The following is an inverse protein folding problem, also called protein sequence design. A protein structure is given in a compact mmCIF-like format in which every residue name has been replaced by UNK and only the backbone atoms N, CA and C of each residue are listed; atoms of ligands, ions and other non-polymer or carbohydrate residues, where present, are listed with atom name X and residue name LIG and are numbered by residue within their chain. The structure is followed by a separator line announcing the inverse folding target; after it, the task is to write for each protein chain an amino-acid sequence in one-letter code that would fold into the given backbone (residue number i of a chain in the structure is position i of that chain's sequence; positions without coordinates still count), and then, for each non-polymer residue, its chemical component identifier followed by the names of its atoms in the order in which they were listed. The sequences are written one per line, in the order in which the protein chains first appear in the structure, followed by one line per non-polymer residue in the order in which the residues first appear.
data_IF_049755786596
#
_entry.id   IF_049755786596
#
_cell.length_a   1.000
_cell.length_b   1.000
_cell.length_c   1.000
_cell.angle_alpha   90.00
_cell.angle_beta   90.00
_cell.angle_gamma   90.00
#
_symmetry.space_group_name_H-M   'P 1'
#
loop_
_entity.id
_entity.type
_entity.pdbx_description
1 polymer ?
#
# COMPACT_ATOMS: atom_id res chain seq x y z
N UNK A 1 -7.76 23.56 13.19
CA UNK A 1 -8.22 23.23 11.85
C UNK A 1 -7.27 21.92 11.32
N UNK A 2 -6.32 21.64 11.94
CA UNK A 2 -5.64 20.35 10.85
C UNK A 2 -5.66 19.11 11.22
N UNK A 3 -6.63 19.17 12.52
CA UNK A 3 -6.74 17.58 13.06
C UNK A 3 -7.77 16.94 12.72
N UNK A 4 -8.84 17.23 11.88
CA UNK A 4 -9.74 16.48 11.47
C UNK A 4 -9.81 16.51 9.90
N UNK A 5 -8.73 16.43 8.94
CA UNK A 5 -8.52 15.83 7.25
C UNK A 5 -9.17 14.64 7.55
N UNK A 6 -9.55 14.21 6.39
CA UNK A 6 -10.02 12.68 6.52
C UNK A 6 -8.89 12.10 5.49
N UNK A 7 -8.80 10.47 5.64
CA UNK A 7 -8.00 9.90 5.06
C UNK A 7 -8.47 9.09 4.50
N UNK A 8 -8.32 8.92 3.24
CA UNK A 8 -8.55 7.84 2.09
C UNK A 8 -7.77 6.61 1.64
N UNK A 9 -7.98 5.80 2.77
CA UNK A 9 -7.40 4.63 2.12
C UNK A 9 -7.34 3.54 0.73
N UNK A 10 -6.51 3.75 -0.06
CA UNK A 10 -6.24 3.50 -1.77
C UNK A 10 -6.08 2.04 -1.67
N UNK A 11 -6.64 1.04 -2.36
CA UNK A 11 -5.92 -0.36 -2.40
C UNK A 11 -6.45 -0.46 -4.17
N UNK A 12 -5.41 -0.55 -4.77
CA UNK A 12 -5.77 -1.35 -6.19
C UNK A 12 -5.46 -2.83 -6.49
N UNK A 13 -6.25 -3.67 -6.66
CA UNK A 13 -6.28 -4.93 -6.75
C UNK A 13 -6.87 -5.71 -8.00
N UNK A 14 -5.69 -6.77 -8.04
CA UNK A 14 -6.16 -8.13 -9.13
C UNK A 14 -6.53 -9.39 -8.49
N UNK A 15 -7.48 -9.94 -8.31
CA UNK A 15 -7.33 -10.97 -7.48
C UNK A 15 -7.40 -12.68 -8.09
N UNK A 16 -6.42 -12.47 -8.08
CA UNK A 16 -5.73 -14.22 -8.85
C UNK A 16 -5.55 -15.25 -8.03
N UNK A 17 -6.21 -14.89 -7.06
CA UNK A 17 -6.29 -16.50 -5.84
C UNK A 17 -7.42 -16.14 -4.42
N UNK A 18 -7.97 -17.46 -4.16
CA UNK A 18 -8.85 -17.52 -3.13
C UNK A 18 -7.96 -16.43 -1.40
N UNK A 19 -6.58 -17.05 -1.46
CA UNK A 19 -6.28 -16.25 -0.38
C UNK A 19 -6.18 -14.85 -0.38
N UNK A 20 -5.84 -14.27 -1.86
CA UNK A 20 -5.83 -12.61 -2.10
C UNK A 20 -7.02 -12.04 -1.51
N UNK A 21 -8.00 -12.54 -2.20
CA UNK A 21 -9.68 -12.13 -2.06
C UNK A 21 -9.47 -11.93 -0.01
N UNK A 22 -8.82 -13.46 0.63
CA UNK A 22 -9.61 -13.29 1.62
C UNK A 22 -8.82 -12.69 3.26
N UNK A 23 -6.96 -12.42 2.10
CA UNK A 23 -6.18 -11.09 2.73
C UNK A 23 -6.96 -9.76 2.71
N UNK A 24 -7.72 -9.26 1.30
CA UNK A 24 -8.20 -8.51 1.25
C UNK A 24 -9.24 -7.79 2.67
N UNK A 25 -10.35 -8.88 2.44
CA UNK A 25 -11.22 -9.05 3.95
C UNK A 25 -10.42 -8.45 4.77
N UNK A 26 -9.43 -9.75 5.28
CA UNK A 26 -8.88 -8.76 6.58
C UNK A 26 -8.41 -7.46 6.84
N UNK A 27 -7.16 -7.38 5.52
CA UNK A 27 -7.17 -5.49 5.30
C UNK A 27 -8.28 -4.66 5.65
N UNK A 28 -9.21 -4.75 4.79
CA UNK A 28 -10.47 -3.85 4.75
C UNK A 28 -11.15 -3.66 6.24
N UNK A 29 -10.85 -5.24 7.07
CA UNK A 29 -11.73 -4.55 8.30
C UNK A 29 -10.65 -4.35 9.48
N UNK A 30 -9.46 -4.51 9.27
CA UNK A 30 -8.32 -3.74 10.04
C UNK A 30 -8.42 -2.42 9.81
N UNK A 31 -8.62 -1.54 8.65
CA UNK A 31 -8.65 -0.25 8.23
C UNK A 31 -9.87 -0.06 8.99
N UNK A 32 -11.15 -0.49 8.79
CA UNK A 32 -12.24 0.02 9.05
C UNK A 32 -12.56 -0.04 10.83
N UNK A 33 -11.69 -0.72 11.20
CA UNK A 33 -11.30 -0.12 12.62
C UNK A 33 -10.75 1.10 13.04
N UNK A 34 -10.13 1.47 12.18
CA UNK A 34 -9.91 3.24 12.42
C UNK A 34 -10.96 4.33 12.31
N UNK A 35 -12.05 4.28 11.83
CA UNK A 35 -13.49 5.07 11.95
C UNK A 35 -13.72 5.89 13.24
N UNK A 36 -13.09 5.13 14.17
CA UNK A 36 -13.60 5.26 15.54
C UNK A 36 -12.25 6.33 16.09
N UNK A 37 -11.45 6.42 15.25
CA UNK A 37 -9.94 7.31 15.54
C UNK A 37 -9.87 8.56 15.05
N UNK A 38 -10.22 7.96 13.47
CA UNK A 38 -10.38 9.13 11.90
C UNK A 38 -11.14 8.98 11.16
N UNK A 39 -11.86 10.53 10.57
CA UNK A 39 -12.41 10.41 9.56
C UNK A 39 -11.74 9.94 8.98
N UNK A 40 -12.24 9.03 7.72
CA UNK A 40 -11.85 8.25 7.03
C UNK A 40 -12.78 7.34 5.80
N UNK A 41 -11.96 6.98 4.65
CA UNK A 41 -12.95 6.06 4.15
C UNK A 41 -11.47 5.12 3.22
N UNK A 42 -12.67 3.99 2.70
CA UNK A 42 -11.54 3.04 2.02
C UNK A 42 -12.20 2.90 0.40
N UNK A 43 -11.18 2.82 -0.54
CA UNK A 43 -11.46 2.85 -1.85
C UNK A 43 -10.75 1.69 -2.74
N UNK A 44 -11.45 0.66 -3.01
CA UNK A 44 -10.95 -0.55 -3.42
C UNK A 44 -11.13 -0.41 -5.15
N UNK A 45 -10.47 -0.47 -5.85
CA UNK A 45 -10.14 -0.46 -7.43
C UNK A 45 -9.69 -2.14 -7.97
N UNK A 46 -10.91 -2.96 -8.40
CA UNK A 46 -10.82 -4.22 -8.76
C UNK A 46 -10.33 -4.05 -10.18
N UNK A 47 -9.29 -4.13 -10.88
CA UNK A 47 -8.94 -4.30 -12.33
C UNK A 47 -8.63 -5.39 -12.95
N UNK A 48 -10.05 -6.47 -13.69
CA UNK A 48 -9.52 -7.52 -14.65
C UNK A 48 -10.44 -7.83 -15.34
N UNK A 49 -10.66 -9.05 -16.41
CA UNK A 49 -11.12 -9.15 -17.26
C UNK A 49 -12.84 -9.37 -16.96
N UNK A 50 -12.65 -10.41 -15.16
CA UNK A 50 -14.44 -10.17 -15.27
C UNK A 50 -13.81 -9.39 -13.35
N UNK A 51 -14.87 -9.67 -12.60
CA UNK A 51 -14.89 -8.95 -11.54
C UNK A 51 -14.85 -10.33 -10.69
N UNK A 52 -14.33 -10.58 -9.61
CA UNK A 52 -12.90 -11.93 -9.09
C UNK A 52 -13.60 -11.39 -7.11
N UNK A 53 -13.90 -10.16 -6.88
CA UNK A 53 -13.67 -10.10 -5.57
C UNK A 53 -14.98 -9.47 -5.07
N UNK A 54 -15.71 -10.01 -3.96
CA UNK A 54 -17.17 -9.56 -3.75
C UNK A 54 -16.77 -8.92 -2.44
N UNK A 55 -17.17 -7.79 -1.79
CA UNK A 55 -16.59 -7.03 -0.41
C UNK A 55 -17.79 -7.92 0.62
N UNK A 56 -17.29 -8.31 1.38
CA UNK A 56 -17.78 -8.79 2.80
C UNK A 56 -18.69 -7.72 3.46
N UNK A 57 -18.12 -6.57 3.61
CA UNK A 57 -18.81 -5.61 4.70
C UNK A 57 -19.39 -4.56 3.84
N UNK A 58 -20.57 -4.28 4.03
CA UNK A 58 -20.85 -2.86 3.77
C UNK A 58 -21.53 -2.26 4.80
N UNK A 59 -20.30 -0.83 4.59
CA UNK A 59 -20.58 0.07 4.96
C UNK A 59 -20.01 1.50 4.06
N UNK A 60 -20.86 2.65 4.48
CA UNK A 60 -20.87 4.09 3.75
C UNK A 60 -19.60 4.46 3.93
N UNK A 61 -18.43 3.98 4.35
CA UNK A 61 -17.10 4.57 4.24
C UNK A 61 -16.49 3.51 2.94
N UNK A 62 -16.86 2.42 2.62
CA UNK A 62 -16.29 1.55 1.68
C UNK A 62 -17.21 1.51 0.35
N UNK A 63 -15.77 2.24 -0.72
CA UNK A 63 -16.51 2.57 -2.12
C UNK A 63 -15.35 1.44 -2.66
N UNK A 64 -16.56 0.45 -3.46
CA UNK A 64 -15.97 -0.46 -4.74
C UNK A 64 -15.66 -0.29 -5.97
N UNK A 65 -14.77 -0.30 -6.88
CA UNK A 65 -15.40 -0.31 -8.29
C UNK A 65 -14.75 -0.88 -9.02
N UNK A 66 -14.88 -1.61 -10.30
CA UNK A 66 -14.85 -2.41 -11.18
C UNK A 66 -14.55 -1.79 -12.20
N UNK A 67 -13.30 -2.18 -12.82
CA UNK A 67 -13.00 -1.46 -14.39
C UNK A 67 -12.38 -3.23 -15.12
N UNK A 68 -13.19 -3.01 -16.19
CA UNK A 68 -13.04 -4.15 -17.09
C UNK A 68 -11.35 -3.75 -17.60
N UNK A 69 -10.76 -4.68 -17.29
CA UNK A 69 -9.34 -4.63 -17.84
C UNK A 69 -8.58 -6.33 -18.31
N UNK A 70 -8.57 -6.11 -19.45
CA UNK A 70 -8.16 -7.48 -20.30
C UNK A 70 -6.37 -7.98 -20.49
N UNK A 71 -6.11 -6.99 -19.73
CA UNK A 71 -4.46 -6.68 -20.14
C UNK A 71 -3.59 -7.71 -19.57
N UNK A 72 -2.88 -8.56 -19.53
CA UNK A 72 -1.97 -9.59 -19.34
C UNK A 72 -1.46 -8.89 -17.86
N UNK A 73 -1.37 -7.73 -17.87
CA UNK A 73 -0.02 -7.50 -16.84
C UNK A 73 -0.90 -6.30 -16.00
N UNK A 74 -1.12 -6.21 -14.61
CA UNK A 74 -1.91 -5.31 -13.65
C UNK A 74 -1.02 -3.62 -13.72
N UNK A 75 -1.43 -3.00 -14.30
CA UNK A 75 -0.94 -1.83 -14.18
C UNK A 75 -1.00 -0.74 -12.86
N UNK A 76 -0.62 -1.14 -11.72
CA UNK A 76 -0.60 -0.76 -10.80
C UNK A 76 -0.65 0.87 -10.16
N UNK A 77 -0.11 1.49 -11.01
CA UNK A 77 0.56 2.34 -11.03
C UNK A 77 -0.71 3.44 -11.45
N UNK A 78 -0.78 3.22 -12.70
CA UNK A 78 -2.34 3.51 -13.13
C UNK A 78 -3.56 3.82 -12.29
N UNK A 79 -3.50 2.64 -11.86
CA UNK A 79 -4.63 2.53 -11.35
C UNK A 79 -4.50 3.16 -9.58
N UNK A 80 -3.63 3.19 -8.78
CA UNK A 80 -3.29 3.99 -7.99
C UNK A 80 -3.73 5.19 -8.45
N UNK A 81 -2.97 5.78 -8.93
CA UNK A 81 -3.16 7.65 -9.31
C UNK A 81 -4.61 7.74 -9.85
N UNK A 82 -5.55 6.96 -10.27
CA UNK A 82 -6.83 7.03 -10.43
C UNK A 82 -7.57 7.22 -9.30
N UNK A 83 -7.66 5.88 -8.05
CA UNK A 83 -7.54 6.16 -6.69
C UNK A 83 -7.86 7.14 -5.97
N UNK A 84 -6.25 8.22 -6.53
CA UNK A 84 -6.32 8.99 -5.59
C UNK A 84 -6.67 10.11 -6.10
N UNK A 85 -7.14 10.36 -7.45
CA UNK A 85 -7.81 11.51 -7.76
C UNK A 85 -9.35 11.26 -7.04
N UNK A 86 -9.88 10.15 -7.14
CA UNK A 86 -11.44 9.80 -6.41
C UNK A 86 -11.34 10.04 -5.29
N UNK A 87 -10.13 9.96 -4.72
CA UNK A 87 -10.16 9.94 -3.19
C UNK A 87 -10.28 11.53 -2.26
N UNK A 88 -11.41 11.31 -1.16
CA UNK A 88 -11.97 13.36 -1.21
C UNK A 88 -10.68 12.77 0.29
N UNK A 89 -9.97 12.35 0.60
CA UNK A 89 -9.41 12.82 2.16
C UNK A 89 -7.57 13.73 1.65
N UNK A 90 -7.68 14.76 2.32
CA UNK A 90 -6.11 15.36 1.96
C UNK A 90 -4.82 14.58 2.19
N UNK A 91 -5.04 13.07 3.04
CA UNK A 91 -4.32 12.22 3.35
C UNK A 91 -4.59 11.11 2.36
N UNK A 92 -3.62 10.70 1.69
CA UNK A 92 -4.08 8.95 0.97
C UNK A 92 -2.96 7.95 1.71
N UNK A 93 -3.40 7.03 2.06
CA UNK A 93 -2.87 5.83 2.14
C UNK A 93 -3.27 4.90 1.59
N UNK A 94 -1.82 4.65 0.78
CA UNK A 94 -1.77 2.95 -0.38
C UNK A 94 -1.45 1.79 0.54
N UNK A 95 -2.35 1.44 -0.11
CA UNK A 95 -2.10 -0.22 0.87
C UNK A 95 -2.28 -1.32 -0.11
N UNK A 96 -1.63 -2.41 0.39
CA UNK A 96 -1.21 -3.48 -0.74
C UNK A 96 -2.33 -4.15 0.32
N UNK A 97 -3.05 -5.63 -0.93
CA UNK A 97 -4.29 -6.15 -0.32
C UNK A 97 -3.83 -7.19 0.79
N UNK A 98 -2.52 -7.14 1.24
CA UNK A 98 -1.92 -8.44 1.91
C UNK A 98 -0.98 -8.05 3.55
N UNK A 99 -1.95 -7.01 3.47
CA UNK A 99 -0.26 -6.00 4.80
C UNK A 99 -1.23 -5.63 5.52
N UNK A 100 -0.72 -6.03 7.08
CA UNK A 100 -1.20 -5.70 8.29
C UNK A 100 -0.53 -4.82 8.94
N UNK A 101 -0.90 -3.67 9.76
CA UNK A 101 0.02 -3.39 10.70
C UNK A 101 -0.64 -2.89 12.42
N UNK A 102 -0.22 -2.77 12.88
CA UNK A 102 -0.85 -1.73 14.51
C UNK A 102 -1.13 -0.53 14.10
N UNK A 103 -2.35 -0.45 14.71
CA UNK A 103 -3.38 0.67 14.94
C UNK A 103 -2.46 1.87 15.01
N UNK A 104 -1.94 1.93 15.93
CA UNK A 104 -0.95 2.92 16.80
C UNK A 104 -0.33 3.58 15.69
N UNK A 105 0.95 2.54 14.86
CA UNK A 105 1.62 2.86 13.65
C UNK A 105 0.70 3.83 12.68
N UNK A 106 0.00 2.83 12.46
CA UNK A 106 -0.90 3.46 11.52
C UNK A 106 -1.49 5.10 11.49
N UNK A 107 -1.77 5.24 13.23
CA UNK A 107 -2.67 6.57 13.54
C UNK A 107 -1.33 7.90 13.81
N UNK A 108 -0.02 7.48 13.84
CA UNK A 108 1.26 8.24 14.13
C UNK A 108 1.74 8.29 13.09
N UNK A 109 1.39 7.21 11.63
CA UNK A 109 1.66 7.84 10.57
C UNK A 109 1.63 8.78 10.19
N UNK A 110 0.15 9.04 9.89
CA UNK A 110 -1.12 9.81 9.60
C UNK A 110 -1.16 11.51 10.59
N UNK A 111 -0.79 11.48 11.67
CA UNK A 111 -0.55 12.61 12.00
C UNK A 111 1.55 12.71 12.26
N UNK A 112 1.76 12.30 11.64
CA UNK A 112 2.58 12.80 11.17
C UNK A 112 3.13 14.00 9.97
N UNK A 113 2.08 13.45 9.28
CA UNK A 113 1.14 14.35 7.81
C UNK A 113 0.79 15.49 8.47
N UNK A 114 -0.31 14.92 8.97
CA UNK A 114 -1.52 16.27 9.47
C UNK A 114 -0.87 17.18 10.19
N UNK A 115 0.23 16.53 10.89
CA UNK A 115 1.28 18.03 11.70
C UNK A 115 2.34 18.93 10.83
N UNK A 116 2.31 18.68 9.36
CA UNK A 116 3.01 19.03 8.86
C UNK A 116 4.99 18.31 8.45
N UNK A 117 4.86 17.55 9.62
CA UNK A 117 6.21 17.19 9.43
C UNK A 117 6.59 15.77 8.39
N UNK A 118 5.85 15.72 7.84
CA UNK A 118 6.01 14.58 6.67
C UNK A 118 4.77 14.77 5.38
N UNK A 119 5.52 14.56 4.20
CA UNK A 119 4.90 14.49 3.10
C UNK A 119 4.14 13.63 2.76
N UNK A 120 5.27 12.22 3.01
CA UNK A 120 5.46 11.05 2.95
C UNK A 120 5.54 10.51 4.08
N UNK A 121 5.00 9.58 4.41
CA UNK A 121 4.91 8.47 5.93
C UNK A 121 5.67 7.21 5.59
N UNK A 122 5.89 6.43 6.44
CA UNK A 122 5.61 5.12 6.25
C UNK A 122 5.02 4.63 8.03
N UNK A 123 3.62 3.84 7.83
CA UNK A 123 3.22 3.10 9.01
C UNK A 123 3.97 2.28 9.93
N UNK A 124 5.47 2.22 9.53
CA UNK A 124 6.57 0.81 9.84
C UNK A 124 8.10 1.34 9.56
N UNK A 125 8.82 0.87 10.29
CA UNK A 125 10.24 1.24 10.58
C UNK A 125 10.91 0.79 9.39
N UNK A 126 10.39 -0.12 8.50
CA UNK A 126 11.37 -0.70 7.08
C UNK A 126 11.31 -2.23 7.44
N UNK A 127 11.28 -2.74 8.18
CA UNK A 127 11.08 -4.47 8.77
C UNK A 127 9.82 -5.01 8.49
N UNK A 128 10.15 -5.80 7.42
CA UNK A 128 8.92 -6.65 6.95
C UNK A 128 9.27 -8.08 6.49
N UNK A 129 7.86 -8.32 7.52
CA UNK A 129 7.92 -9.99 7.86
C UNK A 129 7.28 -10.93 7.38
N UNK A 130 7.35 -11.85 6.58
CA UNK A 130 6.76 -12.65 6.01
C UNK A 130 6.08 -13.71 6.96
N UNK A 131 4.43 -13.49 7.10
CA UNK A 131 3.80 -14.56 8.07
C UNK A 131 3.54 -15.87 7.20
N UNK A 132 3.90 -17.26 8.13
CA UNK A 132 3.55 -18.39 7.45
C UNK A 132 2.61 -18.15 7.16
N UNK A 133 1.67 -19.56 6.43
CA UNK A 133 0.80 -19.69 6.25
C UNK A 133 -0.60 -20.15 7.01
N UNK A 134 -0.10 -20.86 7.94
CA UNK A 134 -0.43 -21.01 9.12
C UNK A 134 -1.49 -20.27 9.64
N UNK A 135 -0.20 -19.01 10.14
CA UNK A 135 -0.45 -17.93 11.60
C UNK A 135 -1.81 -16.95 10.72
N UNK A 136 -1.39 -16.91 9.50
CA UNK A 136 -2.28 -16.32 8.53
C UNK A 136 -3.84 -16.69 8.17
N UNK A 137 -3.96 -17.96 7.85
CA UNK A 137 -5.15 -18.91 8.66
C UNK A 137 -5.70 -18.56 9.87
N UNK A 138 -5.04 -18.71 10.48
CA UNK A 138 -5.32 -18.27 12.33
C UNK A 138 -6.24 -16.93 12.32
N UNK A 139 -5.16 -15.71 11.68
CA UNK A 139 -5.69 -14.40 11.65
C UNK A 139 -7.17 -14.43 10.66
N UNK A 140 -7.09 -15.11 9.49
CA UNK A 140 -8.71 -15.27 8.91
C UNK A 140 -9.75 -15.80 9.50
N UNK A 141 -9.30 -16.91 10.62
CA UNK A 141 -10.22 -17.53 11.39
C UNK A 141 -10.61 -16.40 12.72
N UNK A 142 -9.90 -15.98 13.09
CA UNK A 142 -9.55 -15.11 14.17
C UNK A 142 -9.49 -15.96 15.78
N UNK A 143 -8.68 -16.76 15.20
CA UNK A 143 -7.91 -17.68 16.24
C UNK A 143 -6.75 -17.56 16.76
N UNK A 144 -5.86 -16.24 16.04
CA UNK A 144 -4.82 -15.03 16.54
C UNK A 144 -5.32 -13.85 16.07
N UNK A 145 -4.38 -12.72 16.72
CA UNK A 145 -4.69 -11.11 16.48
C UNK A 145 -3.35 -10.84 16.78
N UNK A 146 -3.38 -9.73 15.98
CA UNK A 146 -2.12 -8.78 15.87
C UNK A 146 -1.18 -8.73 17.07
N UNK A 147 -1.36 -8.84 17.96
CA UNK A 147 -0.80 -8.53 19.17
C UNK A 147 -0.04 -9.85 19.34
N UNK A 148 -0.65 -11.18 19.33
CA UNK A 148 -0.05 -12.20 19.33
C UNK A 148 1.44 -12.67 18.12
N UNK A 149 0.77 -12.26 16.88
CA UNK A 149 1.80 -12.24 15.76
C UNK A 149 3.20 -11.23 16.15
N UNK A 150 2.78 -9.91 16.35
CA UNK A 150 3.97 -8.89 17.03
C UNK A 150 4.76 -9.63 18.13
N UNK A 151 3.89 -10.80 18.81
CA UNK A 151 4.70 -11.22 20.07
C UNK A 151 5.74 -12.68 19.36
N UNK A 152 5.15 -13.19 18.36
CA UNK A 152 5.85 -14.08 17.65
C UNK A 152 6.91 -13.64 16.75
N UNK A 153 7.50 -12.50 16.63
CA UNK A 153 7.89 -11.46 15.08
C UNK A 153 9.37 -12.37 15.25
N UNK A 154 10.15 -12.97 16.12
CA UNK A 154 11.22 -13.24 15.91
C UNK A 154 11.24 -15.07 15.07
N UNK A 155 10.03 -15.42 15.21
CA UNK A 155 9.32 -16.88 14.34
C UNK A 155 9.77 -16.47 12.91
N UNK A 156 9.30 -15.62 12.25
CA UNK A 156 8.87 -14.95 10.95
C UNK A 156 10.11 -14.38 10.13
N UNK A 157 9.78 -14.76 8.87
CA UNK A 157 11.19 -14.37 8.06
C UNK A 157 10.80 -13.10 7.99
N UNK A 158 11.94 -12.37 8.38
CA UNK A 158 12.54 -10.82 7.64
C UNK A 158 12.51 -10.84 6.00
N UNK A 159 11.63 -10.32 5.58
CA UNK A 159 11.83 -10.64 3.95
C UNK A 159 12.76 -9.39 3.53
N UNK A 160 12.29 -7.94 4.15
CA UNK A 160 12.94 -6.88 4.11
C UNK A 160 13.66 -6.72 5.28
N UNK A 161 14.91 -5.71 5.32
CA UNK A 161 15.30 -4.87 6.46
C UNK A 161 15.08 -3.60 6.29
N UNK A 162 15.93 -2.59 7.25
CA UNK A 162 14.94 -1.38 7.97
C UNK A 162 15.01 -0.86 6.54
N UNK A 163 14.90 -0.82 5.48
CA UNK A 163 15.03 0.30 4.72
C UNK A 163 13.82 -0.19 3.56
N UNK A 164 13.01 -1.50 3.82
CA UNK A 164 11.58 -1.28 3.14
C UNK A 164 11.20 -0.09 2.86
N UNK A 165 10.55 0.04 1.87
CA UNK A 165 9.20 1.37 1.20
C UNK A 165 8.21 0.72 0.22
N UNK A 166 7.78 -0.74 0.05
CA UNK A 166 6.59 -1.27 -0.07
C UNK A 166 5.14 -1.51 1.17
N UNK A 167 4.70 -2.12 0.91
CA UNK A 167 3.50 -2.80 1.11
C UNK A 167 2.00 -1.60 1.66
N UNK A 168 2.84 -0.48 2.54
CA UNK A 168 2.05 0.40 2.94
C UNK A 168 2.66 1.50 2.86
N UNK A 169 2.30 3.22 2.38
CA UNK A 169 2.88 4.38 3.07
C UNK A 169 1.40 5.47 3.06
N UNK A 170 1.74 6.47 2.94
CA UNK A 170 0.80 7.73 3.27
C UNK A 170 1.18 8.73 2.63
N UNK A 171 0.35 9.66 2.29
CA UNK A 171 0.90 10.91 1.59
C UNK A 171 -0.03 11.87 2.15
N UNK A 172 0.89 13.06 1.92
CA UNK A 172 -0.08 14.31 1.37
C UNK A 172 -0.64 14.36 0.08
N UNK A 173 -2.03 14.15 -0.19
CA UNK A 173 -2.64 13.81 -1.45
C UNK A 173 -2.11 15.34 -1.95
N UNK A 174 -2.25 16.10 -2.58
CA UNK A 174 -2.25 17.64 -2.97
C UNK A 174 -0.43 17.42 -3.21
N UNK A 175 0.56 17.57 -2.19
CA UNK A 175 1.70 17.39 -2.66
C UNK A 175 2.20 16.39 -3.26
N UNK A 176 1.69 15.45 -3.52
CA UNK A 176 2.53 14.09 -3.89
C UNK A 176 1.79 13.98 -5.50
N UNK A 177 0.24 14.56 -5.83
CA UNK A 177 0.08 14.91 -6.78
C UNK A 177 1.35 16.12 -8.04
N UNK A 178 1.36 16.82 -6.81
CA UNK A 178 1.89 18.03 -7.73
C UNK A 178 3.25 17.77 -7.71
N UNK A 179 4.21 16.82 -7.37
CA UNK A 179 5.14 16.27 -7.71
C UNK A 179 4.98 14.70 -8.25
N UNK A 180 4.27 14.75 -9.49
CA UNK A 180 4.27 13.58 -10.48
C UNK A 180 2.82 12.46 -9.99
N UNK A 181 2.66 12.23 -8.65
CA UNK A 181 1.60 10.91 -7.91
C UNK A 181 2.51 9.74 -8.14
N UNK A 182 1.79 8.58 -9.05
CA UNK A 182 2.64 7.56 -9.16
C UNK A 182 2.84 7.51 -11.17
N UNK A 183 4.63 7.08 -10.86
CA UNK A 183 5.12 7.37 -11.98
C UNK A 183 4.54 5.86 -12.96
N UNK A 184 3.91 6.40 -13.96
CA UNK A 184 2.98 5.14 -14.81
C UNK A 184 4.00 4.55 -15.69
N UNK A 185 5.32 5.26 -15.92
CA UNK A 185 6.06 4.24 -16.61
C UNK A 185 6.42 2.33 -16.22
N UNK A 186 6.48 2.32 -14.42
CA UNK A 186 6.23 1.70 -14.28
C UNK A 186 5.26 0.95 -14.70
N UNK A 187 5.46 -0.44 -15.34
CA UNK A 187 4.37 -1.16 -15.65
C UNK A 187 4.60 -2.62 -15.54
N UNK A 188 3.37 -3.50 -14.78
CA UNK A 188 3.17 -4.74 -13.39
C UNK A 188 4.00 -4.38 -12.89
N UNK A 189 4.94 -5.85 -12.07
CA UNK A 189 5.71 -5.37 -11.00
C UNK A 189 7.32 -5.04 -11.14
N UNK A 190 7.66 -4.01 -10.42
CA UNK A 190 8.43 -3.53 -10.10
C UNK A 190 9.31 -2.35 -9.02
N UNK A 191 10.15 -1.82 -8.78
CA UNK A 191 10.77 -1.24 -8.27
C UNK A 191 10.01 0.36 -8.06
N UNK A 192 8.80 0.49 -8.23
CA UNK A 192 7.71 1.82 -8.40
C UNK A 192 7.78 2.46 -6.75
N UNK A 193 8.31 1.49 -5.85
CA UNK A 193 8.11 1.97 -4.23
C UNK A 193 9.23 2.53 -4.24
N UNK A 194 10.39 2.26 -4.68
CA UNK A 194 11.97 2.43 -4.53
C UNK A 194 11.90 3.78 -5.17
N UNK A 195 11.38 3.99 -6.31
CA UNK A 195 11.38 5.00 -7.24
C UNK A 195 10.85 6.50 -6.69
N UNK A 196 9.38 6.01 -5.96
CA UNK A 196 8.79 6.93 -5.28
C UNK A 196 9.48 8.06 -4.02
N UNK A 197 9.68 6.91 -3.34
CA UNK A 197 10.63 7.00 -2.03
C UNK A 197 11.81 7.93 -2.64
N UNK A 198 12.62 7.87 -3.32
CA UNK A 198 13.75 8.22 -4.39
C UNK A 198 13.86 9.87 -4.71
N UNK A 199 12.49 9.66 -5.47
CA UNK A 199 11.79 11.18 -6.07
C UNK A 199 11.79 11.81 -4.89
N UNK A 200 11.22 11.91 -3.49
CA UNK A 200 10.87 12.22 -2.55
C UNK A 200 11.68 12.87 -1.51
N UNK A 201 13.32 12.15 -1.53
CA UNK A 201 14.60 12.64 -1.37
C UNK A 201 14.83 13.70 -2.25
N UNK A 202 15.37 13.70 -3.45
CA UNK A 202 15.32 14.24 -4.34
C UNK A 202 14.63 15.83 -4.50
N UNK A 203 13.69 15.65 -4.01
CA UNK A 203 12.76 16.94 -4.17
C UNK A 203 13.11 17.99 -2.48
N UNK A 204 13.83 16.67 -1.83
CA UNK A 204 14.04 17.16 -0.62
C UNK A 204 12.81 17.49 0.37
N UNK A 205 12.06 16.33 0.48
CA UNK A 205 10.38 16.45 0.82
C UNK A 205 10.51 15.31 2.05
N UNK A 206 10.40 15.88 3.52
CA UNK A 206 10.43 15.08 4.35
C UNK A 206 9.18 13.80 4.57
N UNK A 207 10.02 12.62 4.53
CA UNK A 207 9.94 11.58 4.60
C UNK A 207 9.63 10.78 6.24
N UNK A 208 8.67 10.56 6.70
CA UNK A 208 8.28 9.96 8.29
C UNK A 208 8.40 7.97 8.27
N UNK A 209 8.47 7.60 9.16
CA UNK A 209 8.65 6.37 9.45
C UNK A 209 8.45 6.20 10.91
N UNK A 210 7.25 5.24 11.47
CA UNK A 210 6.38 4.71 12.73
C UNK A 210 7.00 4.18 12.94
N UNK A 211 7.78 3.94 14.31
CA UNK A 211 8.14 2.32 14.71
C UNK A 211 7.44 1.40 14.89
N UNK A 212 7.59 0.31 14.58
CA UNK A 212 7.12 -1.22 14.68
C UNK A 212 7.39 -1.53 12.90
N UNK A 213 7.13 -3.24 12.84
CA UNK A 213 7.26 -4.19 11.92
C UNK A 213 6.02 -3.83 11.10
N UNK A 214 6.11 -3.99 9.88
CA UNK A 214 4.95 -4.49 8.82
C UNK A 214 4.69 -5.90 8.59
N UNK A 215 3.04 -6.78 8.79
CA UNK A 215 3.18 -7.80 8.80
C UNK A 215 2.81 -8.22 7.36
N UNK A 216 3.14 -9.23 6.68
CA UNK A 216 2.58 -9.69 4.99
C UNK A 216 2.14 -10.87 5.37
N UNK A 217 0.77 -10.91 5.15
CA UNK A 217 0.06 -12.08 5.01
C UNK A 217 0.33 -12.91 3.93
N UNK A 218 0.02 -14.55 4.38
CA UNK A 218 0.83 -15.44 3.32
C UNK A 218 -0.20 -15.53 1.85
N UNK A 219 0.19 -15.37 0.77
CA UNK A 219 -0.47 -15.47 -0.26
C UNK A 219 0.67 -16.49 -1.65
N UNK A 220 0.08 -17.46 -2.73
CA UNK A 220 0.66 -17.97 -3.38
C UNK A 220 1.46 -16.59 -4.53
N UNK A 221 2.61 -17.05 -5.01
CA UNK A 221 2.77 -16.23 -6.19
C UNK A 221 2.48 -16.49 -7.25
N UNK A 222 1.18 -15.56 -7.67
CA UNK A 222 1.01 -15.34 -8.99
C UNK A 222 1.74 -14.65 -10.08
N UNK A 223 1.36 -14.75 -11.28
CA UNK A 223 1.87 -13.83 -12.18
C UNK A 223 1.88 -12.16 -12.12
N UNK A 224 1.07 -11.92 -11.20
CA UNK A 224 0.74 -10.18 -10.29
C UNK A 224 2.42 -9.90 -9.86
N UNK A 225 2.83 -11.21 -9.01
CA UNK A 225 3.48 -11.35 -8.14
C UNK A 225 5.31 -11.12 -8.09
N UNK A 226 5.42 -10.78 -9.71
CA UNK A 226 7.09 -10.71 -10.10
C UNK A 226 7.09 -10.13 -11.47
N UNK A 227 8.10 -10.33 -12.31
CA UNK A 227 8.45 -9.57 -13.38
C UNK A 227 7.76 -10.58 -14.31
N UNK A 228 7.11 -10.03 -14.85
CA UNK A 228 6.26 -10.66 -16.12
C UNK A 228 6.99 -11.44 -16.81
N UNK A 229 8.16 -10.65 -17.27
CA UNK A 229 9.23 -11.04 -18.86
C UNK A 229 10.41 -9.93 -17.81
N UNK A 230 11.30 -10.47 -19.37
CA UNK A 230 12.89 -9.92 -19.03
C UNK A 230 12.89 -8.60 -19.39
N UNK A 231 11.98 -8.39 -20.27
CA UNK A 231 11.85 -6.55 -21.46
C UNK A 231 11.23 -6.02 -19.87
N UNK A 232 9.88 -6.06 -19.53
CA UNK A 232 9.30 -5.32 -18.37
C UNK A 232 10.31 -5.11 -17.09
N UNK A 233 11.01 -6.21 -16.69
CA UNK A 233 11.90 -5.68 -15.54
C UNK A 233 13.27 -5.05 -15.93
N UNK A 234 13.46 -5.13 -17.51
CA UNK A 234 14.48 -4.24 -17.91
C UNK A 234 14.20 -3.01 -17.80
N UNK A 235 13.23 -2.69 -18.34
CA UNK A 235 12.19 -1.44 -18.43
C UNK A 235 11.62 -0.58 -17.21
N UNK A 236 11.69 -1.34 -16.13
CA UNK A 236 10.76 -0.98 -14.93
C UNK A 236 12.32 -0.43 -14.17
N UNK A 237 13.37 -1.23 -14.30
CA UNK A 237 14.58 -0.87 -13.84
C UNK A 237 15.66 0.36 -14.25
N UNK A 238 15.48 0.19 -15.57
CA UNK A 238 16.20 1.81 -16.05
C UNK A 238 15.25 2.65 -16.28
N UNK A 239 14.11 2.56 -15.94
CA UNK A 239 13.35 3.96 -15.34
C UNK A 239 13.21 4.23 -13.91
N UNK A 240 13.71 3.29 -13.10
CA UNK A 240 14.35 3.53 -11.35
C UNK A 240 15.86 4.59 -11.84
N UNK A 241 16.78 4.06 -12.13
CA UNK A 241 18.22 4.12 -12.57
C UNK A 241 18.04 5.82 -13.46
N UNK A 242 16.90 5.67 -14.21
CA UNK A 242 16.65 7.38 -14.24
C UNK A 242 15.97 8.14 -13.72
N UNK A 243 15.04 7.85 -12.85
CA UNK A 243 14.59 8.63 -12.23
C UNK A 243 15.42 9.16 -10.71
N UNK A 244 16.41 8.32 -10.37
CA UNK A 244 16.80 8.08 -9.50
C UNK A 244 18.62 8.57 -9.64
N UNK A 245 18.79 9.09 -11.23
CA UNK A 245 19.98 9.71 -11.73
C UNK A 245 19.34 11.59 -11.90
N UNK A 246 18.26 11.97 -11.41
CA UNK A 246 18.01 13.34 -12.22
C UNK A 246 18.01 14.20 -10.71
N UNK A 247 18.08 15.39 -11.36
CA UNK A 247 18.12 16.60 -10.04
C UNK A 247 16.55 16.77 -10.27
N UNK A 248 16.78 17.70 -8.82
CA UNK A 248 15.60 18.34 -8.42
C UNK A 248 14.59 18.98 -9.24
N UNK A 249 15.98 19.71 -10.51
CA UNK A 249 15.07 20.88 -11.70
C UNK A 249 14.56 19.79 -12.52
N UNK A 250 15.11 18.46 -12.98
CA UNK A 250 14.71 17.10 -13.77
C UNK A 250 12.95 16.74 -13.66
N UNK A 251 13.22 16.96 -12.01
CA UNK A 251 11.88 16.24 -11.47
C UNK A 251 10.34 17.21 -11.75
#
# INVERSE_FOLDING_TARGET
MQSNRKVSFVIPVRVDSPERAQNLDLVVEQLMALKESIRMEIRILEADEHPHYELKISDEHIHKTFVRDASPVFHRTKYLNRLMQEAEGAIVGIWDTDVLLPKEQILEAVDAIRKGNAVMSFPYDGRFYMLPQEDSLLLKKREMNMEECCQKIYEYVLAHGPNSVGGAFLVNKNVYIKYGGENQHFYGWGPEDAERCKRMEILGLPIYRAQGPLLHLFHPRMQNSWFGNQRLEYANRMEFIRVAGMTRAQL
#
